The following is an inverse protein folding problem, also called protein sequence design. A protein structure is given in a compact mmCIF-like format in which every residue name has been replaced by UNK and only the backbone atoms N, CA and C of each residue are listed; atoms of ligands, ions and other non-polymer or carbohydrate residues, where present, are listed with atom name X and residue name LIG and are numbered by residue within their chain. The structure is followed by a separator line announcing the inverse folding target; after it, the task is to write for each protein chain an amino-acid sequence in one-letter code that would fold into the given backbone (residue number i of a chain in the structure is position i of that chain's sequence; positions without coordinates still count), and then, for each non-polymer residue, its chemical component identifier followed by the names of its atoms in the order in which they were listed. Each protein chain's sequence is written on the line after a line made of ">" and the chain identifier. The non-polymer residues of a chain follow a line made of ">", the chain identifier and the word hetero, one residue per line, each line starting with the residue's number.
data_IF_898064157941
#
_entry.id   IF_898064157941
#
_cell.length_a   1.000
_cell.length_b   1.000
_cell.length_c   1.000
_cell.angle_alpha   90.00
_cell.angle_beta   90.00
_cell.angle_gamma   90.00
#
_symmetry.space_group_name_H-M   'P 1'
#
loop_
_entity.id
_entity.type
_entity.pdbx_description
1 polymer ?
#
# COMPACT_ATOMS: atom_id res chain seq x y z
N UNK A 1 -24.40 -38.48 -17.73
CA UNK A 1 -24.48 -36.96 -18.09
C UNK A 1 -25.53 -36.14 -17.38
N UNK A 2 -24.75 -34.84 -16.48
CA UNK A 2 -23.51 -34.10 -16.81
C UNK A 2 -23.99 -32.35 -16.80
N UNK A 3 -24.78 -32.07 -16.38
CA UNK A 3 -24.82 -30.50 -16.46
C UNK A 3 -25.35 -29.91 -14.99
N UNK A 4 -24.23 -29.67 -14.96
CA UNK A 4 -23.49 -28.29 -13.57
C UNK A 4 -24.75 -27.37 -13.40
N UNK A 5 -25.33 -27.26 -12.11
CA UNK A 5 -26.45 -26.12 -11.79
C UNK A 5 -25.68 -25.23 -11.67
N UNK A 6 -26.56 -24.01 -12.79
CA UNK A 6 -26.57 -22.44 -13.25
C UNK A 6 -26.40 -22.02 -11.67
N UNK A 7 -25.47 -21.56 -10.84
CA UNK A 7 -25.46 -20.99 -9.74
C UNK A 7 -25.42 -19.41 -10.19
N UNK A 8 -26.35 -18.58 -10.19
CA UNK A 8 -26.68 -17.10 -10.38
C UNK A 8 -25.69 -16.82 -9.34
N UNK A 9 -24.60 -16.33 -9.27
CA UNK A 9 -23.92 -15.64 -8.06
C UNK A 9 -24.35 -13.90 -8.27
N UNK A 10 -25.19 -13.84 -7.53
CA UNK A 10 -25.79 -12.35 -7.33
C UNK A 10 -25.81 -12.04 -6.15
N UNK A 11 -24.73 -11.22 -5.78
CA UNK A 11 -24.91 -10.57 -4.33
C UNK A 11 -22.90 -10.80 -3.88
N UNK A 12 -22.55 -11.49 -4.44
CA UNK A 12 -21.02 -11.71 -4.24
C UNK A 12 -20.00 -10.36 -4.42
N UNK A 13 -19.17 -9.98 -3.50
CA UNK A 13 -18.07 -9.01 -3.58
C UNK A 13 -16.71 -9.44 -4.27
N UNK A 14 -16.51 -8.31 -5.42
CA UNK A 14 -15.18 -8.61 -6.25
C UNK A 14 -14.01 -9.41 -4.90
N UNK A 15 -13.55 -9.78 -5.56
CA UNK A 15 -12.12 -10.36 -4.86
C UNK A 15 -10.80 -8.80 -5.12
N UNK A 16 -10.19 -8.75 -4.14
CA UNK A 16 -8.72 -7.67 -4.08
C UNK A 16 -10.16 -6.23 -3.62
N UNK A 17 -11.17 -5.93 -3.73
CA UNK A 17 -11.89 -5.35 -3.34
C UNK A 17 -12.28 -4.57 -1.93
N UNK A 18 -11.49 -3.65 -1.30
CA UNK A 18 -11.62 -3.17 -0.11
C UNK A 18 -12.51 -2.56 0.26
N UNK A 19 -13.25 -2.44 1.69
CA UNK A 19 -14.09 -2.28 1.81
C UNK A 19 -14.31 -0.28 2.32
N UNK A 20 -13.31 -0.12 2.71
CA UNK A 20 -11.95 0.83 2.94
C UNK A 20 -10.92 1.51 2.55
N UNK A 21 -10.70 2.21 1.55
CA UNK A 21 -9.66 2.22 0.60
C UNK A 21 -9.75 4.01 1.40
N UNK A 22 -8.44 4.39 2.24
CA UNK A 22 -8.44 6.06 2.81
C UNK A 22 -6.65 5.94 2.30
N UNK A 23 -6.22 6.84 1.68
CA UNK A 23 -5.34 7.89 1.50
C UNK A 23 -5.56 9.07 1.94
N UNK A 24 -4.29 9.36 2.99
CA UNK A 24 -4.76 10.50 3.67
C UNK A 24 -2.71 11.21 3.34
N UNK A 25 -2.73 12.46 3.08
CA UNK A 25 -1.57 12.92 2.11
C UNK A 25 -1.61 14.16 3.42
N UNK A 26 -0.34 14.47 3.82
CA UNK A 26 -0.01 16.34 4.61
C UNK A 26 1.08 16.11 4.26
N UNK A 27 1.04 17.78 3.55
CA UNK A 27 2.48 17.94 2.79
C UNK A 27 2.17 19.48 3.48
N UNK A 28 3.96 20.03 3.86
CA UNK A 28 4.53 20.77 4.85
C UNK A 28 5.54 21.70 4.13
N UNK A 29 5.52 23.09 3.33
CA UNK A 29 6.38 23.32 2.73
C UNK A 29 6.67 24.66 3.71
N UNK A 30 8.05 25.19 3.97
CA UNK A 30 8.57 25.94 4.24
C UNK A 30 9.54 27.34 3.41
N UNK A 31 9.13 28.51 3.75
CA UNK A 31 9.86 29.41 2.61
C UNK A 31 11.26 29.58 2.85
N UNK A 32 11.86 28.58 3.91
CA UNK A 32 13.24 28.31 4.12
C UNK A 32 13.71 26.91 3.47
N UNK A 33 12.87 27.11 2.47
CA UNK A 33 13.66 25.30 1.85
C UNK A 33 13.51 23.95 1.86
N UNK A 34 12.82 24.00 3.14
CA UNK A 34 12.17 22.72 3.75
C UNK A 34 10.61 22.54 2.51
N UNK A 35 10.74 21.30 2.58
CA UNK A 35 9.35 20.51 1.82
C UNK A 35 9.51 19.20 2.64
N UNK A 36 8.35 18.98 2.90
CA UNK A 36 7.84 17.13 3.81
C UNK A 36 6.71 16.91 3.36
N UNK A 37 6.20 15.90 3.20
CA UNK A 37 5.17 15.15 2.97
C UNK A 37 5.22 14.16 3.70
N UNK A 38 4.07 13.47 4.14
CA UNK A 38 3.90 12.33 4.76
C UNK A 38 2.17 11.88 3.99
N UNK A 39 2.39 10.52 4.26
CA UNK A 39 1.38 9.66 3.40
C UNK A 39 1.06 8.96 4.23
N UNK A 40 -0.05 8.48 4.37
CA UNK A 40 -0.80 7.31 5.32
C UNK A 40 -1.78 6.82 4.07
N UNK A 41 -1.77 5.67 4.07
CA UNK A 41 -2.24 4.44 3.08
C UNK A 41 -2.83 3.63 4.13
N UNK A 42 -4.05 2.95 3.93
CA UNK A 42 -5.15 2.08 4.64
C UNK A 42 -5.90 1.69 3.80
N UNK A 43 -6.00 0.41 3.78
CA UNK A 43 -6.61 -0.60 3.00
C UNK A 43 -7.06 -1.39 4.09
N UNK A 44 -8.17 -1.47 4.02
CA UNK A 44 -9.57 -2.04 5.01
C UNK A 44 -8.99 -3.40 4.28
N UNK A 45 -9.79 -4.45 4.94
CA UNK A 45 -9.57 -6.10 5.15
C UNK A 45 -10.27 -5.95 3.62
N UNK A 46 -9.64 -7.24 2.65
CA UNK A 46 -10.32 -7.67 1.64
C UNK A 46 -10.65 -9.15 1.88
N UNK A 47 -11.44 -9.84 1.19
CA UNK A 47 -11.25 -10.93 1.01
C UNK A 47 -10.64 -11.53 -0.34
N UNK A 48 -10.12 -12.72 -0.57
CA UNK A 48 -9.15 -12.93 -1.50
C UNK A 48 -10.05 -14.25 -2.44
N UNK A 49 -11.05 -14.52 -2.04
CA UNK A 49 -11.98 -15.35 -3.07
C UNK A 49 -13.71 -14.72 -3.44
N UNK A 50 -14.29 -15.09 -4.10
CA UNK A 50 -15.26 -15.28 -4.77
C UNK A 50 -16.28 -15.63 -3.77
N UNK A 51 -16.00 -16.18 -2.70
CA UNK A 51 -16.71 -17.13 -1.70
C UNK A 51 -16.53 -16.54 -0.11
N UNK A 52 -15.73 -15.18 0.05
CA UNK A 52 -15.68 -14.30 1.03
C UNK A 52 -14.90 -15.76 2.36
N UNK A 53 -14.47 -16.46 1.62
CA UNK A 53 -13.98 -17.30 2.97
C UNK A 53 -13.05 -16.73 3.92
N UNK A 54 -13.72 -16.47 5.03
CA UNK A 54 -13.01 -16.45 6.46
C UNK A 54 -11.57 -16.64 7.09
N UNK A 55 -11.68 -18.13 6.77
CA UNK A 55 -11.10 -19.57 7.33
C UNK A 55 -9.44 -19.72 6.40
N UNK A 56 -8.11 -19.06 6.77
CA UNK A 56 -7.08 -19.24 5.58
C UNK A 56 -7.18 -20.71 5.00
N UNK A 57 -6.92 -21.10 3.76
CA UNK A 57 -7.02 -22.56 3.59
C UNK A 57 -5.44 -22.72 3.62
N UNK A 58 -5.19 -24.54 3.94
CA UNK A 58 -3.87 -24.66 4.02
C UNK A 58 -2.68 -24.43 3.02
N UNK A 59 -3.13 -24.20 1.78
CA UNK A 59 -2.63 -23.78 0.45
C UNK A 59 -2.30 -21.68 0.42
N UNK A 60 -2.81 -21.26 1.79
CA UNK A 60 -2.68 -20.23 1.36
C UNK A 60 -2.85 -19.00 0.97
N UNK A 61 -3.74 -19.46 -0.50
CA UNK A 61 -4.46 -19.17 -1.49
C UNK A 61 -5.88 -18.51 -1.25
N UNK A 62 -6.49 -18.83 -0.36
CA UNK A 62 -7.85 -18.40 -0.06
C UNK A 62 -7.85 -17.51 1.60
N UNK A 63 -8.49 -16.68 2.42
CA UNK A 63 -8.45 -15.96 3.46
C UNK A 63 -8.63 -14.52 3.48
N UNK A 64 -8.72 -14.35 4.23
CA UNK A 64 -9.28 -12.99 4.58
C UNK A 64 -7.33 -12.17 4.77
N UNK A 65 -7.41 -10.93 3.99
CA UNK A 65 -6.41 -10.09 3.88
C UNK A 65 -6.79 -8.81 4.72
N UNK A 66 -5.80 -9.03 6.20
CA UNK A 66 -6.22 -8.45 7.20
C UNK A 66 -6.18 -7.04 6.53
N UNK A 67 -7.16 -5.97 6.74
CA UNK A 67 -6.40 -4.44 7.22
C UNK A 67 -5.01 -4.32 7.51
N UNK A 68 -4.13 -3.22 6.89
CA UNK A 68 -2.99 -2.67 7.01
C UNK A 68 -3.04 -0.71 6.74
N UNK A 69 -1.81 -0.65 7.37
CA UNK A 69 -1.55 0.86 6.99
C UNK A 69 -0.03 0.93 7.00
N UNK A 70 -0.09 1.25 5.81
CA UNK A 70 1.59 2.02 5.19
C UNK A 70 1.42 3.38 5.65
N UNK A 71 2.96 3.92 5.96
CA UNK A 71 3.67 5.18 6.19
C UNK A 71 4.64 5.34 5.41
N UNK A 72 4.38 6.27 4.55
CA UNK A 72 5.40 6.90 3.62
C UNK A 72 5.87 8.51 4.14
N UNK A 73 6.84 8.30 4.25
CA UNK A 73 7.54 10.44 4.01
C UNK A 73 8.14 10.50 3.31
N UNK A 74 8.48 11.86 3.05
CA UNK A 74 9.02 12.28 2.06
C UNK A 74 9.58 14.00 2.87
N UNK A 75 11.34 13.97 2.84
CA UNK A 75 11.45 15.78 3.04
C UNK A 75 12.50 15.84 1.52
N UNK A 76 12.28 16.87 1.57
CA UNK A 76 12.82 17.43 0.39
C UNK A 76 13.46 18.71 1.28
N UNK A 77 14.98 19.04 0.86
CA UNK A 77 15.53 20.54 1.43
C UNK A 77 16.39 21.04 0.59
N UNK A 78 15.83 22.47 0.20
CA UNK A 78 16.71 23.06 -0.95
C UNK A 78 17.28 24.26 -0.57
N UNK A 79 18.72 23.83 -0.45
CA UNK A 79 19.19 25.12 -0.55
C UNK A 79 19.59 26.69 -1.84
N UNK A 80 19.23 26.97 -1.38
CA UNK A 80 19.14 27.94 -2.44
C UNK A 80 20.46 28.67 -3.03
N UNK A 81 21.20 29.06 -2.25
CA UNK A 81 22.58 29.69 -2.36
C UNK A 81 23.59 28.78 -2.63
N UNK A 82 23.51 27.11 -2.91
CA UNK A 82 24.29 26.42 -3.41
C UNK A 82 23.01 25.71 -4.70
N UNK A 83 22.12 25.87 -5.24
CA UNK A 83 21.35 25.51 -5.87
C UNK A 83 21.21 24.15 -5.96
N UNK A 84 20.88 23.76 -4.54
CA UNK A 84 21.09 21.81 -4.25
C UNK A 84 19.90 21.40 -3.40
N UNK A 85 19.36 20.92 -3.96
CA UNK A 85 17.83 20.05 -3.44
C UNK A 85 18.49 18.64 -2.74
N UNK A 86 18.46 18.32 -1.16
CA UNK A 86 18.43 17.29 -0.64
C UNK A 86 17.49 16.77 -0.60
N UNK A 87 17.02 15.40 -1.07
CA UNK A 87 15.87 14.31 -0.92
C UNK A 87 16.06 13.46 -0.33
N UNK A 88 15.25 13.11 0.72
CA UNK A 88 14.86 11.41 1.46
C UNK A 88 13.58 11.08 1.91
N UNK A 89 13.41 10.14 1.35
CA UNK A 89 11.98 9.31 1.27
C UNK A 89 11.94 7.48 1.78
N UNK A 90 11.30 7.77 2.98
CA UNK A 90 10.93 6.36 3.53
C UNK A 90 9.42 5.89 3.07
N UNK A 91 9.19 4.54 2.40
CA UNK A 91 8.39 4.04 2.35
C UNK A 91 8.24 2.93 3.14
N UNK A 92 6.76 2.72 3.61
CA UNK A 92 6.79 1.86 4.60
C UNK A 92 7.90 1.62 5.84
N UNK A 93 7.38 3.11 6.50
CA UNK A 93 7.96 4.15 7.85
C UNK A 93 8.10 2.81 8.93
N UNK A 94 7.44 2.00 9.27
CA UNK A 94 7.01 0.92 10.05
C UNK A 94 7.19 -0.62 9.93
N UNK A 95 7.56 -0.28 8.85
CA UNK A 95 8.01 -2.42 8.36
C UNK A 95 7.29 -3.21 8.70
N UNK A 96 5.60 -2.49 8.41
CA UNK A 96 4.67 -3.36 8.21
C UNK A 96 4.62 -4.47 7.48
N UNK A 97 4.87 -5.70 7.72
CA UNK A 97 4.42 -6.60 7.11
C UNK A 97 3.20 -6.82 6.70
N UNK A 98 2.97 -6.61 5.23
CA UNK A 98 1.31 -7.21 4.65
C UNK A 98 1.58 -7.79 3.64
N UNK A 99 0.48 -8.53 3.40
CA UNK A 99 -0.10 -9.34 2.65
C UNK A 99 -0.81 -8.53 1.68
N UNK A 100 0.44 -7.90 0.42
CA UNK A 100 -0.39 -7.55 -0.78
C UNK A 100 -0.95 -8.44 -2.29
N UNK A 101 -0.39 -9.81 -2.30
CA UNK A 101 -1.45 -10.94 -3.23
C UNK A 101 -2.12 -11.86 -2.74
N UNK A 102 -2.60 -13.06 -2.91
CA UNK A 102 -3.02 -13.97 -2.65
C UNK A 102 -2.86 -14.95 -3.94
N UNK A 103 -3.25 -14.58 -4.95
CA UNK A 103 -3.78 -15.20 -6.16
C UNK A 103 -3.07 -16.15 -7.09
N UNK A 104 -1.48 -16.28 -6.49
CA UNK A 104 -0.54 -16.80 -6.69
C UNK A 104 0.49 -17.37 -5.74
N UNK A 105 -0.59 -17.86 -4.23
CA UNK A 105 0.55 -17.83 -2.98
C UNK A 105 0.67 -16.13 -2.48
N UNK A 106 0.77 -16.58 -1.28
CA UNK A 106 1.04 -15.40 -0.26
C UNK A 106 2.48 -14.63 -0.88
N UNK A 107 2.17 -13.50 -1.66
CA UNK A 107 3.06 -12.55 -1.16
C UNK A 107 3.49 -11.12 -0.73
N UNK A 108 4.43 -10.76 -0.21
CA UNK A 108 4.02 -10.12 1.04
C UNK A 108 4.42 -8.97 0.09
N UNK A 109 3.98 -7.89 1.06
CA UNK A 109 4.23 -6.23 0.49
C UNK A 109 5.60 -6.01 0.41
N UNK A 110 5.45 -4.27 -0.20
CA UNK A 110 7.43 -4.07 0.26
C UNK A 110 7.91 -3.71 1.09
N UNK A 111 9.20 -4.48 1.49
CA UNK A 111 9.44 -3.68 2.64
C UNK A 111 9.91 -2.35 2.91
N UNK A 112 10.43 -2.37 4.18
CA UNK A 112 10.74 -0.74 4.42
C UNK A 112 11.83 -0.67 3.33
N UNK A 113 11.71 0.52 2.93
CA UNK A 113 12.56 1.25 1.47
C UNK A 113 13.02 2.57 2.18
N UNK A 114 14.02 3.18 2.07
CA UNK A 114 14.91 4.24 2.31
C UNK A 114 15.38 4.81 0.68
N UNK A 115 15.05 6.09 0.06
CA UNK A 115 16.12 6.30 -0.46
C UNK A 115 16.23 7.78 0.01
N UNK A 116 17.67 8.09 -0.70
CA UNK A 116 17.88 9.70 -0.59
C UNK A 116 19.08 9.77 -1.75
N UNK A 117 19.12 11.40 -2.05
CA UNK A 117 19.61 11.91 -3.08
C UNK A 117 20.07 13.69 -2.95
N UNK A 118 20.93 14.01 -4.09
CA UNK A 118 20.93 15.15 -4.34
C UNK A 118 20.77 15.35 -5.55
N UNK A 119 19.91 16.24 -5.79
CA UNK A 119 20.06 17.11 -6.84
C UNK A 119 20.15 18.51 -6.81
N UNK A 120 21.28 19.10 -7.91
CA UNK A 120 21.46 19.76 -8.68
C UNK A 120 21.18 20.75 -9.55
N UNK A 121 20.29 22.13 -9.87
CA UNK A 121 20.15 22.72 -10.61
C UNK A 121 21.49 23.94 -11.07
N UNK A 122 21.29 24.35 -12.33
CA UNK A 122 22.01 24.62 -12.84
C UNK A 122 21.20 25.99 -13.77
#
# INVERSE_FOLDING_TARGET
>A
SGIDSTTIITGRRLPYAPERLLTATFGYSHPGGLDTLLEAVYVGSQFGDDLNTRAPTANGQRGLLPSHTIWNTTVNYTVEHLHTTFFFTVKNVFDQLYIADRSRGILPGQPRLVQSGLKFTF
#
